data_IF_225117417504
#
_entry.id   IF_225117417504
#
_cell.length_a   1.000
_cell.length_b   1.000
_cell.length_c   1.000
_cell.angle_alpha   90.00
_cell.angle_beta   90.00
_cell.angle_gamma   90.00
#
_symmetry.space_group_name_H-M   'P 1'
#
loop_
_entity.id
_entity.type
_entity.pdbx_description
1 polymer ?
#
# COMPACT_ATOMS: atom_id res chain seq x y z
N UNK A 1 0.35 -31.83 -6.58
CA UNK A 1 0.48 -30.65 -7.17
C UNK A 1 0.75 -29.65 -6.24
N UNK A 2 2.16 -29.48 -5.97
CA UNK A 2 2.91 -28.38 -5.32
C UNK A 2 2.16 -26.82 -5.66
N UNK A 3 1.81 -26.32 -5.04
CA UNK A 3 1.30 -24.56 -5.97
C UNK A 3 2.34 -24.27 -6.04
N UNK A 4 2.31 -22.93 -7.28
CA UNK A 4 3.55 -22.03 -7.10
C UNK A 4 3.26 -20.99 -6.77
N UNK A 5 2.02 -20.85 -6.28
CA UNK A 5 1.45 -19.80 -5.36
C UNK A 5 0.35 -20.04 -4.04
N UNK A 6 0.63 -19.51 -3.19
CA UNK A 6 -0.16 -19.69 -1.74
C UNK A 6 -0.53 -18.60 -1.38
N UNK A 7 -2.27 -18.88 -1.59
CA UNK A 7 -3.13 -17.81 -1.31
C UNK A 7 -3.14 -16.93 0.12
N UNK A 8 -2.55 -17.86 1.20
CA UNK A 8 -2.09 -17.35 2.02
C UNK A 8 -1.02 -16.39 2.40
N UNK A 9 -0.13 -16.85 1.75
CA UNK A 9 1.35 -16.13 1.28
C UNK A 9 0.70 -14.89 0.31
N UNK A 10 -0.11 -15.02 -0.06
CA UNK A 10 -0.45 -13.82 -0.99
C UNK A 10 -1.49 -12.85 -0.20
N UNK A 11 -2.36 -13.13 0.78
CA UNK A 11 -2.74 -12.53 1.80
C UNK A 11 -2.00 -11.73 2.93
N UNK A 12 -1.04 -12.20 3.38
CA UNK A 12 -0.01 -12.30 4.09
C UNK A 12 0.76 -10.90 3.13
N UNK A 13 1.37 -11.00 2.43
CA UNK A 13 1.78 -9.84 1.27
C UNK A 13 0.80 -8.98 1.13
N UNK A 14 -0.34 -9.19 1.00
CA UNK A 14 -1.19 -7.80 0.94
C UNK A 14 -1.71 -6.88 2.37
N UNK A 15 -1.23 -7.94 3.52
CA UNK A 15 -1.10 -7.35 4.67
C UNK A 15 -0.06 -6.50 5.11
N UNK A 16 1.11 -6.65 5.01
CA UNK A 16 2.25 -6.22 4.80
C UNK A 16 2.55 -4.82 3.78
N UNK A 17 1.75 -5.01 2.83
CA UNK A 17 1.85 -4.29 2.17
C UNK A 17 0.90 -3.06 2.55
N UNK A 18 -0.35 -3.43 2.69
CA UNK A 18 -0.85 -2.43 3.56
C UNK A 18 -0.56 -1.71 4.76
N UNK A 19 -0.02 -2.23 5.77
CA UNK A 19 0.79 -1.68 6.31
C UNK A 19 1.93 -0.53 5.90
N UNK A 20 2.72 -0.61 5.02
CA UNK A 20 3.37 0.23 4.46
C UNK A 20 2.74 1.70 4.41
N UNK A 21 1.51 1.58 4.59
CA UNK A 21 0.74 2.74 4.36
C UNK A 21 -0.11 3.78 5.87
N UNK A 22 0.71 2.92 6.65
CA UNK A 22 0.77 4.00 7.73
C UNK A 22 2.21 3.92 8.33
N UNK A 23 3.25 3.71 7.80
CA UNK A 23 4.42 4.42 7.22
C UNK A 23 4.58 5.20 6.86
N UNK A 24 3.91 5.24 5.07
CA UNK A 24 4.11 7.12 4.31
C UNK A 24 3.17 7.65 5.11
N UNK A 25 2.04 7.10 5.54
CA UNK A 25 1.45 8.59 6.33
C UNK A 25 1.99 9.01 7.70
N UNK A 26 2.87 8.24 9.06
CA UNK A 26 3.39 8.41 9.51
C UNK A 26 4.75 9.61 8.98
N UNK A 27 5.57 8.96 8.64
CA UNK A 27 6.21 9.75 7.93
C UNK A 27 6.05 11.40 7.36
N UNK A 28 4.63 11.61 6.80
CA UNK A 28 3.99 12.44 6.07
C UNK A 28 3.85 13.39 7.46
N UNK A 29 3.28 12.85 8.43
CA UNK A 29 2.93 14.17 9.61
C UNK A 29 4.34 14.18 10.14
N UNK A 30 5.57 13.40 10.03
CA UNK A 30 6.49 13.43 11.11
C UNK A 30 7.25 15.09 10.67
N UNK A 31 7.33 15.28 9.16
CA UNK A 31 8.36 15.69 8.38
C UNK A 31 7.33 17.07 8.40
N UNK A 32 5.66 17.26 8.72
CA UNK A 32 4.94 18.03 8.76
C UNK A 32 4.37 19.31 7.49
N UNK A 33 4.13 20.21 7.75
CA UNK A 33 4.11 20.85 6.60
C UNK A 33 5.12 21.93 5.95
N UNK A 34 5.99 21.89 6.86
CA UNK A 34 7.91 22.68 6.64
C UNK A 34 7.43 24.14 7.03
N UNK A 35 6.76 24.63 7.77
CA UNK A 35 6.30 25.86 7.89
C UNK A 35 7.23 25.74 8.90
N UNK A 36 8.54 27.13 8.14
CA UNK A 36 9.51 27.53 8.94
C UNK A 36 9.34 28.28 10.42
N UNK A 37 7.49 28.47 10.60
CA UNK A 37 7.72 29.83 11.28
C UNK A 37 8.37 30.70 11.61
N UNK A 38 9.23 30.85 12.74
CA UNK A 38 9.93 32.06 12.58
C UNK A 38 11.33 31.79 12.26
N UNK A 39 11.46 30.59 12.01
CA UNK A 39 13.22 30.06 11.80
C UNK A 39 14.08 31.02 11.10
N UNK A 40 13.57 31.76 9.81
CA UNK A 40 14.50 32.25 9.31
C UNK A 40 14.60 33.98 9.69
N UNK A 41 13.83 34.08 10.77
CA UNK A 41 14.02 35.54 11.31
C UNK A 41 13.37 36.58 10.23
N UNK A 42 14.56 37.61 10.39
CA UNK A 42 14.39 39.28 9.51
C UNK A 42 15.75 38.83 8.78
N UNK A 43 16.11 37.63 8.34
CA UNK A 43 16.81 37.64 7.30
C UNK A 43 16.04 38.27 5.89
N UNK A 44 17.13 39.01 5.10
CA UNK A 44 16.44 39.19 4.04
C UNK A 44 15.98 38.77 2.80
N UNK A 45 16.04 37.28 3.12
CA UNK A 45 15.99 36.23 2.00
C UNK A 45 15.11 35.53 2.67
N UNK A 46 14.73 35.46 4.05
CA UNK A 46 13.98 34.59 5.29
C UNK A 46 12.46 33.87 4.19
N UNK A 47 11.80 35.31 3.77
CA UNK A 47 10.56 34.88 2.95
C UNK A 47 11.21 34.28 2.16
N UNK A 48 11.89 33.72 0.73
CA UNK A 48 12.13 33.43 -0.48
C UNK A 48 12.57 31.76 0.28
N UNK A 49 13.76 31.72 1.35
CA UNK A 49 13.90 30.44 1.81
C UNK A 49 12.33 29.36 2.71
N UNK A 50 11.82 30.35 3.29
CA UNK A 50 10.58 29.76 3.33
C UNK A 50 9.59 29.09 2.90
N UNK A 51 9.35 30.19 1.91
CA UNK A 51 8.53 29.52 0.63
C UNK A 51 8.91 28.17 -0.07
N UNK A 52 10.63 28.61 -0.20
CA UNK A 52 11.03 27.03 -0.89
C UNK A 52 10.95 26.13 0.15
N UNK A 53 11.32 26.12 1.44
CA UNK A 53 10.96 24.83 2.36
C UNK A 53 9.46 24.47 2.37
N UNK A 54 8.70 25.49 2.72
CA UNK A 54 7.15 24.92 2.54
C UNK A 54 6.95 24.53 0.83
N UNK A 55 7.49 24.92 -0.20
CA UNK A 55 7.15 23.99 -1.23
C UNK A 55 7.46 22.77 -1.43
N UNK A 56 9.08 22.27 -0.95
CA UNK A 56 9.53 20.90 -0.25
C UNK A 56 8.70 20.15 -0.34
N UNK A 57 8.77 20.43 1.40
CA UNK A 57 7.59 19.33 2.31
C UNK A 57 6.44 19.36 1.78
N UNK A 58 5.65 20.59 0.95
CA UNK A 58 4.72 19.69 0.56
C UNK A 58 4.70 19.10 -0.97
N UNK A 59 5.81 18.72 -1.44
CA UNK A 59 6.29 18.39 -2.98
C UNK A 59 6.42 16.79 -2.33
N UNK A 60 7.32 16.72 -1.21
CA UNK A 60 7.14 15.14 -0.87
C UNK A 60 6.13 14.78 -0.17
N UNK A 61 5.36 15.25 0.44
CA UNK A 61 4.04 14.80 1.55
C UNK A 61 3.04 14.26 0.16
N UNK A 62 3.07 15.19 -1.08
CA UNK A 62 2.67 14.63 -2.50
C UNK A 62 2.78 13.32 -2.98
N UNK A 63 4.19 13.45 -3.02
CA UNK A 63 4.56 11.96 -2.96
C UNK A 63 4.30 11.24 -2.20
N UNK A 64 4.32 10.67 -0.74
CA UNK A 64 4.13 10.23 0.03
C UNK A 64 2.32 9.88 0.24
N UNK A 65 1.73 10.69 -0.41
CA UNK A 65 0.46 10.36 -0.41
C UNK A 65 -0.07 9.64 -1.49
N UNK A 66 1.13 9.85 -3.02
CA UNK A 66 0.88 8.73 -4.19
C UNK A 66 1.26 7.59 -3.68
N UNK A 67 2.31 7.66 -2.87
CA UNK A 67 2.25 5.83 -2.28
C UNK A 67 1.98 5.48 -1.79
N UNK A 68 1.11 6.33 -0.65
CA UNK A 68 0.16 5.27 0.38
C UNK A 68 -0.78 4.61 -0.86
N UNK A 69 -1.46 5.40 -1.71
CA UNK A 69 -2.81 5.33 -2.21
C UNK A 69 -1.92 4.23 -3.50
N UNK A 70 -1.51 4.24 -4.08
CA UNK A 70 -0.33 2.80 -4.97
C UNK A 70 -0.54 1.27 -3.90
N UNK A 71 0.05 1.75 -2.73
CA UNK A 71 0.09 0.73 -1.56
C UNK A 71 -1.36 -0.05 -1.39
N UNK A 72 -1.97 0.72 -1.18
CA UNK A 72 -2.99 0.75 -0.61
C UNK A 72 -4.05 -0.09 -1.55
N UNK A 73 -3.76 0.29 -2.93
CA UNK A 73 -4.38 -0.21 -4.59
C UNK A 73 -3.65 -1.88 -4.21
N UNK A 74 -2.21 -1.87 -4.61
CA UNK A 74 -1.78 -3.35 -4.38
C UNK A 74 -2.01 -3.89 -3.40
N UNK A 75 -2.26 -3.42 -2.10
CA UNK A 75 -2.92 -4.16 -1.00
C UNK A 75 -4.41 -5.02 -1.33
N UNK A 76 -5.25 -4.39 -2.02
CA UNK A 76 -6.35 -4.58 -2.09
C UNK A 76 -6.44 -5.71 -3.44
N UNK A 77 -5.46 -5.48 -4.60
CA UNK A 77 -5.79 -6.09 -5.53
C UNK A 77 -4.76 -7.65 -4.98
N UNK A 78 -4.06 -7.86 -4.37
CA UNK A 78 -3.60 -8.78 -4.11
C UNK A 78 -4.60 -9.61 -3.27
N UNK A 79 -5.26 -9.12 -1.82
CA UNK A 79 -6.09 -9.48 -1.14
C UNK A 79 -7.41 -10.19 -2.55
N UNK A 80 -7.82 -9.47 -3.32
CA UNK A 80 -8.67 -9.92 -4.11
C UNK A 80 -8.14 -10.96 -5.02
N UNK A 81 -7.36 -11.22 -5.58
CA UNK A 81 -6.08 -12.22 -6.07
C UNK A 81 -6.42 -13.49 -5.43
N UNK A 82 -5.91 -13.30 -3.71
CA UNK A 82 -5.92 -13.94 -2.59
C UNK A 82 -7.27 -14.88 -2.73
N UNK A 83 -8.62 -14.15 -2.76
CA UNK A 83 -9.54 -14.57 -2.78
C UNK A 83 -10.22 -15.42 -3.62
N UNK A 84 -9.95 -14.88 -5.24
CA UNK A 84 -10.15 -15.69 -6.34
C UNK A 84 -9.63 -16.72 -6.51
N UNK A 85 -8.72 -16.94 -6.05
CA UNK A 85 -7.46 -18.17 -5.81
C UNK A 85 -8.42 -19.68 -4.77
N UNK A 86 -8.76 -19.13 -3.78
CA UNK A 86 -9.32 -19.90 -2.77
C UNK A 86 -10.85 -20.16 -3.86
N UNK A 87 -11.53 -19.26 -3.86
CA UNK A 87 -12.81 -19.78 -4.51
C UNK A 87 -12.74 -21.03 -5.71
N UNK A 88 -11.62 -20.70 -6.84
CA UNK A 88 -11.23 -21.37 -8.08
C UNK A 88 -10.99 -22.78 -7.76
N UNK A 89 -10.22 -22.72 -6.56
CA UNK A 89 -10.08 -23.95 -5.49
C UNK A 89 -11.42 -24.89 -5.00
N UNK A 90 -12.15 -23.89 -4.50
CA UNK A 90 -13.27 -24.63 -3.77
C UNK A 90 -13.62 -24.79 -4.71
N UNK A 91 -14.00 -24.20 -6.28
CA UNK A 91 -14.95 -24.82 -7.26
C UNK A 91 -14.33 -25.86 -8.36
N UNK A 92 -12.79 -25.91 -8.13
CA UNK A 92 -12.22 -26.99 -8.65
C UNK A 92 -12.65 -28.34 -7.94
N UNK A 93 -12.21 -28.23 -6.44
CA UNK A 93 -12.61 -29.39 -5.57
C UNK A 93 -14.16 -29.96 -5.50
N UNK A 94 -14.74 -29.24 -6.00
CA UNK A 94 -16.19 -29.67 -5.63
C UNK A 94 -16.25 -29.96 -7.10
N UNK A 95 -16.05 -29.67 -8.18
CA UNK A 95 -16.10 -30.45 -9.64
C UNK A 95 -14.95 -31.60 -9.13
N UNK A 96 -14.35 -31.61 -9.15
CA UNK A 96 -13.53 -33.29 -8.53
C UNK A 96 -14.10 -33.77 -7.94
N UNK A 97 -14.72 -33.55 -6.78
CA UNK A 97 -15.09 -34.37 -6.31
C UNK A 97 -16.81 -34.79 -6.44
N UNK A 98 -17.23 -34.01 -7.35
CA UNK A 98 -18.64 -34.57 -8.01
C UNK A 98 -18.81 -35.36 -9.11
N UNK A 99 -17.16 -35.32 -9.58
CA UNK A 99 -16.94 -36.95 -10.78
C UNK A 99 -16.23 -38.00 -10.18
N UNK A 100 -16.66 -38.37 -8.99
CA UNK A 100 -16.09 -39.63 -8.14
C UNK A 100 -17.47 -40.57 -8.26
N UNK A 101 -18.41 -40.38 -8.88
CA UNK A 101 -19.05 -41.30 -8.98
C UNK A 101 -18.22 -42.43 -9.97
N UNK A 102 -18.38 -43.47 -8.94
CA UNK A 102 -17.79 -44.90 -9.49
C UNK A 102 -18.47 -45.28 -11.14
N UNK A 103 -17.29 -45.84 -11.56
CA UNK A 103 -17.08 -46.46 -13.05
C UNK A 103 -17.19 -47.90 -12.10
N UNK A 104 -18.20 -48.14 -12.98
CA UNK A 104 -18.66 -49.80 -12.87
C UNK A 104 -17.65 -50.80 -13.84
#
# INVERSE_FOLDING_TARGET
MTRRFDPEQIASLAKKVGGLKEGFSGTSKDLGDGDPGGAFGDLKNAAGTGKTMKGFHQGVNAHLDAASKLVDAASIALSKAAERMRNDEAAGVHTLRGNGRERD
#
